data_IF_322178860564
#
_entry.id   IF_322178860564
#
_cell.length_a   1.000
_cell.length_b   1.000
_cell.length_c   1.000
_cell.angle_alpha   90.00
_cell.angle_beta   90.00
_cell.angle_gamma   90.00
#
_symmetry.space_group_name_H-M   'P 1'
#
loop_
_entity.id
_entity.type
_entity.pdbx_description
1 polymer ?
#
# COMPACT_ATOMS: atom_id res chain seq x y z
N UNK A 1 -18.03 -50.44 8.77
CA UNK A 1 -18.00 -49.24 9.76
C UNK A 1 -18.32 -47.69 9.02
N UNK A 2 -19.31 -47.75 8.96
CA UNK A 2 -19.94 -46.22 8.14
C UNK A 2 -18.70 -45.23 8.35
N UNK A 3 -18.50 -44.56 6.84
CA UNK A 3 -17.70 -43.68 7.44
C UNK A 3 -18.12 -42.69 7.84
N UNK A 4 -17.70 -41.71 9.30
CA UNK A 4 -18.29 -40.80 9.54
C UNK A 4 -18.58 -39.38 8.92
N UNK A 5 -17.64 -39.25 7.65
CA UNK A 5 -17.55 -38.19 7.11
C UNK A 5 -18.87 -38.26 6.37
N UNK A 6 -19.20 -39.25 5.92
CA UNK A 6 -20.83 -39.73 4.63
C UNK A 6 -21.46 -39.50 5.84
N UNK A 7 -21.84 -39.54 6.84
CA UNK A 7 -23.04 -39.50 7.74
C UNK A 7 -23.16 -37.71 8.37
N UNK A 8 -22.62 -37.49 8.38
CA UNK A 8 -22.45 -35.78 8.33
C UNK A 8 -22.91 -34.94 7.02
N UNK A 9 -22.54 -35.64 6.28
CA UNK A 9 -22.35 -35.11 4.60
C UNK A 9 -24.27 -35.16 4.52
N UNK A 10 -24.94 -36.58 4.76
CA UNK A 10 -26.17 -36.65 4.80
C UNK A 10 -27.03 -35.56 5.56
N UNK A 11 -26.63 -35.69 7.39
CA UNK A 11 -27.53 -34.94 7.91
C UNK A 11 -27.74 -32.95 7.35
N UNK A 12 -26.29 -32.93 6.48
CA UNK A 12 -26.53 -31.36 6.14
C UNK A 12 -27.60 -31.52 5.15
N UNK A 13 -27.57 -32.49 4.34
CA UNK A 13 -28.24 -32.77 3.16
C UNK A 13 -29.82 -32.57 3.54
N UNK A 14 -30.45 -32.94 4.84
CA UNK A 14 -31.47 -33.34 5.07
C UNK A 14 -31.95 -32.27 6.22
N UNK A 15 -31.03 -30.65 6.32
CA UNK A 15 -31.81 -30.06 6.86
C UNK A 15 -31.45 -30.14 8.54
N UNK A 16 -30.96 -31.15 8.84
CA UNK A 16 -30.99 -31.83 10.40
C UNK A 16 -30.05 -30.53 11.42
N UNK A 17 -30.58 -30.00 12.86
CA UNK A 17 -29.87 -28.95 13.06
C UNK A 17 -28.40 -29.86 13.30
N UNK A 18 -27.31 -29.27 13.78
CA UNK A 18 -26.52 -29.26 14.27
C UNK A 18 -25.82 -28.43 15.18
N UNK A 19 -24.44 -28.55 16.02
CA UNK A 19 -24.20 -27.56 16.99
C UNK A 19 -23.00 -27.22 15.95
N UNK A 20 -22.71 -25.86 16.27
CA UNK A 20 -21.48 -24.77 15.64
C UNK A 20 -20.55 -25.23 16.85
N UNK A 21 -18.94 -25.59 16.09
CA UNK A 21 -18.05 -26.17 16.76
C UNK A 21 -17.21 -24.99 17.46
N UNK A 22 -17.72 -23.54 17.24
CA UNK A 22 -16.76 -22.67 17.54
C UNK A 22 -17.71 -21.93 18.97
N UNK A 23 -19.15 -21.85 18.93
CA UNK A 23 -20.04 -20.99 19.59
C UNK A 23 -21.10 -22.22 20.19
N UNK A 24 -21.11 -23.41 19.97
CA UNK A 24 -22.35 -24.13 19.83
C UNK A 24 -24.08 -24.24 19.74
N UNK A 25 -23.93 -22.93 18.91
CA UNK A 25 -25.24 -22.92 18.61
C UNK A 25 -25.37 -23.55 17.59
N UNK A 26 -27.30 -23.95 17.22
CA UNK A 26 -27.88 -24.76 16.56
C UNK A 26 -27.58 -24.36 14.67
N UNK A 27 -27.22 -24.87 14.19
CA UNK A 27 -27.10 -24.57 12.36
C UNK A 27 -27.32 -25.42 11.64
N UNK A 28 -27.63 -25.21 10.36
CA UNK A 28 -28.03 -26.42 9.02
C UNK A 28 -26.49 -26.66 8.54
N UNK A 29 -25.93 -25.53 8.62
CA UNK A 29 -24.46 -26.02 8.20
C UNK A 29 -23.57 -26.94 9.20
N UNK A 30 -22.70 -27.99 8.80
CA UNK A 30 -22.73 -28.81 9.37
C UNK A 30 -21.15 -29.06 10.54
N UNK A 31 -20.30 -27.37 10.37
CA UNK A 31 -19.44 -27.57 11.43
C UNK A 31 -19.40 -25.98 11.68
N UNK A 32 -19.42 -24.93 11.13
CA UNK A 32 -19.85 -23.28 11.70
C UNK A 32 -21.16 -22.45 11.40
N UNK A 33 -21.40 -22.09 12.10
CA UNK A 33 -22.57 -21.33 12.00
C UNK A 33 -22.57 -20.14 10.44
N UNK A 34 -21.18 -20.22 10.74
CA UNK A 34 -20.80 -18.69 9.91
C UNK A 34 -19.20 -18.80 9.59
N UNK A 35 -18.98 -17.53 8.40
CA UNK A 35 -17.58 -17.52 8.18
C UNK A 35 -16.80 -17.00 9.11
N UNK A 36 -17.52 -16.29 10.56
CA UNK A 36 -16.61 -15.51 11.58
C UNK A 36 -16.54 -16.83 12.34
N UNK A 37 -17.35 -17.86 13.20
CA UNK A 37 -17.16 -18.71 13.56
C UNK A 37 -16.05 -19.92 13.58
N UNK A 38 -15.97 -19.91 11.72
CA UNK A 38 -14.93 -20.69 10.92
C UNK A 38 -13.79 -20.16 11.61
N UNK A 39 -13.63 -18.73 11.40
CA UNK A 39 -12.36 -18.34 11.10
C UNK A 39 -11.89 -17.95 12.41
N UNK A 40 -12.78 -17.85 13.66
CA UNK A 40 -12.23 -17.23 15.18
C UNK A 40 -12.31 -19.19 15.37
N UNK A 41 -12.69 -20.58 15.62
CA UNK A 41 -12.10 -21.95 15.64
C UNK A 41 -10.75 -22.28 14.58
N UNK A 42 -10.52 -21.39 14.01
CA UNK A 42 -9.23 -21.55 13.12
C UNK A 42 -8.28 -21.00 13.07
N UNK A 43 -8.68 -19.58 13.76
CA UNK A 43 -7.18 -18.82 14.28
C UNK A 43 -6.94 -19.46 15.60
N UNK A 44 -8.18 -19.50 16.98
CA UNK A 44 -7.68 -20.38 17.62
C UNK A 44 -6.86 -22.06 17.50
N UNK A 45 -7.40 -23.07 16.74
CA UNK A 45 -6.61 -23.93 16.82
C UNK A 45 -5.45 -23.68 15.87
N UNK A 46 -5.12 -22.96 15.12
CA UNK A 46 -4.18 -22.46 14.26
C UNK A 46 -3.31 -21.36 14.25
N UNK A 47 -3.41 -20.90 15.69
CA UNK A 47 -2.91 -19.53 16.07
C UNK A 47 -2.02 -19.18 15.13
N UNK A 48 -1.79 -17.58 14.24
CA UNK A 48 -0.58 -17.28 13.52
C UNK A 48 0.37 -16.74 14.07
N UNK A 49 1.52 -17.87 13.03
CA UNK A 49 2.85 -17.93 13.45
C UNK A 49 3.52 -16.38 13.57
N UNK A 50 3.87 -16.66 14.97
CA UNK A 50 4.94 -14.74 15.11
C UNK A 50 6.06 -14.66 13.73
N UNK A 51 6.19 -13.33 14.10
CA UNK A 51 7.15 -13.30 12.74
C UNK A 51 8.40 -13.73 13.81
N UNK A 52 9.51 -14.76 12.70
CA UNK A 52 10.79 -14.97 13.38
C UNK A 52 11.85 -13.50 13.35
N UNK A 53 12.42 -13.23 14.54
CA UNK A 53 13.20 -11.67 14.35
C UNK A 53 14.52 -12.86 14.30
N UNK A 54 15.58 -11.64 13.58
CA UNK A 54 16.61 -12.56 12.47
C UNK A 54 17.34 -11.49 12.85
N UNK A 55 18.66 -11.41 12.72
CA UNK A 55 19.81 -10.24 12.43
C UNK A 55 20.07 -10.55 11.18
N UNK A 56 20.24 -8.71 11.25
CA UNK A 56 21.08 -8.56 9.82
C UNK A 56 22.32 -9.45 9.71
N UNK A 57 22.55 -9.88 8.20
CA UNK A 57 23.87 -10.46 8.23
C UNK A 57 25.11 -9.73 7.74
N UNK A 58 25.19 -8.09 8.35
CA UNK A 58 25.84 -6.98 8.08
C UNK A 58 26.40 -6.33 9.32
N UNK A 59 25.15 -6.18 10.07
CA UNK A 59 25.75 -4.90 11.07
C UNK A 59 24.82 -6.07 11.89
N UNK A 60 24.31 -7.04 12.39
CA UNK A 60 23.66 -7.56 13.55
C UNK A 60 22.46 -7.27 13.84
N UNK A 61 22.14 -6.30 13.24
CA UNK A 61 20.41 -5.50 14.07
C UNK A 61 19.57 -6.76 13.90
N UNK A 62 18.59 -6.66 15.34
CA UNK A 62 17.21 -6.77 14.73
C UNK A 62 16.46 -6.88 14.04
N UNK A 63 15.95 -7.57 12.77
CA UNK A 63 15.08 -7.37 11.49
C UNK A 63 14.30 -8.65 11.84
N UNK A 64 13.11 -8.35 11.11
CA UNK A 64 12.04 -8.96 11.66
C UNK A 64 11.05 -9.88 9.96
N UNK A 65 10.82 -10.97 10.29
CA UNK A 65 10.53 -11.63 9.27
C UNK A 65 11.45 -12.29 8.26
N UNK A 66 11.43 -12.56 7.09
CA UNK A 66 12.58 -12.85 6.06
C UNK A 66 13.25 -12.58 5.45
N UNK A 67 13.36 -11.06 6.01
CA UNK A 67 14.90 -10.27 5.56
C UNK A 67 15.60 -11.05 6.11
N UNK A 68 17.27 -10.81 5.22
CA UNK A 68 18.57 -11.00 5.27
C UNK A 68 19.01 -9.99 6.08
N UNK A 69 18.73 -8.78 5.29
CA UNK A 69 19.51 -7.30 5.45
C UNK A 69 18.67 -6.63 6.37
N UNK A 70 19.43 -5.31 6.99
CA UNK A 70 18.38 -4.23 7.34
C UNK A 70 18.53 -3.04 6.36
N UNK A 71 17.61 -2.08 6.56
CA UNK A 71 17.42 -0.90 5.62
C UNK A 71 18.36 -0.52 5.13
N UNK A 72 19.63 -0.37 6.31
CA UNK A 72 20.61 0.77 6.31
C UNK A 72 21.74 -0.13 5.25
N UNK A 73 21.96 -1.88 5.38
CA UNK A 73 22.76 -2.60 4.67
C UNK A 73 22.51 -3.24 3.44
N UNK A 74 20.95 -2.46 3.06
CA UNK A 74 20.60 -3.08 2.10
C UNK A 74 20.73 -2.01 0.44
N UNK A 75 21.35 -2.59 0.13
CA UNK A 75 22.09 -1.76 -1.34
C UNK A 75 21.02 -1.42 -2.07
N UNK A 76 20.04 -2.25 -2.01
CA UNK A 76 18.56 -1.82 -2.91
C UNK A 76 18.08 -0.99 -2.11
N UNK A 77 18.01 -0.80 -0.88
CA UNK A 77 17.57 0.47 -0.28
C UNK A 77 18.25 1.85 -0.58
N UNK A 78 17.78 2.40 -1.41
CA UNK A 78 18.00 4.18 -1.91
C UNK A 78 17.01 5.00 -1.36
N UNK A 79 17.49 6.01 -0.78
CA UNK A 79 16.60 7.22 -0.62
C UNK A 79 16.86 7.66 -1.88
N UNK A 80 15.11 7.46 -2.35
CA UNK A 80 15.25 8.32 -3.46
C UNK A 80 15.34 9.84 -3.26
N UNK A 81 15.35 10.29 -2.48
CA UNK A 81 15.20 12.32 -2.36
C UNK A 81 16.76 12.13 -1.95
N UNK A 82 17.24 12.01 -1.69
CA UNK A 82 18.79 12.30 -2.00
C UNK A 82 19.43 12.20 -3.14
N UNK A 83 18.97 11.83 -4.24
CA UNK A 83 19.25 11.81 -5.43
C UNK A 83 19.00 13.04 -6.01
N UNK A 84 19.81 13.37 -6.85
CA UNK A 84 19.77 14.24 -8.17
C UNK A 84 18.77 13.50 -9.11
N UNK A 85 18.29 14.71 -9.93
CA UNK A 85 17.14 13.86 -10.78
C UNK A 85 18.70 13.28 -11.96
N UNK A 86 20.25 13.78 -12.11
CA UNK A 86 20.84 12.95 -13.09
C UNK A 86 20.95 12.05 -12.75
N UNK A 87 20.99 11.71 -11.05
CA UNK A 87 21.47 10.25 -10.72
C UNK A 87 19.92 9.41 -11.14
N UNK A 88 18.99 9.57 -10.86
CA UNK A 88 17.79 9.20 -11.62
C UNK A 88 17.67 8.99 -12.93
N UNK A 89 18.08 9.75 -13.48
CA UNK A 89 18.19 9.33 -15.02
C UNK A 89 19.22 8.70 -15.60
N UNK A 90 20.81 8.65 -14.75
CA UNK A 90 21.67 7.65 -15.61
C UNK A 90 21.31 6.18 -14.93
N UNK A 91 20.88 6.30 -13.79
CA UNK A 91 19.86 4.60 -13.19
C UNK A 91 18.65 4.36 -14.12
N UNK A 92 17.92 5.34 -14.94
CA UNK A 92 16.69 4.45 -15.69
C UNK A 92 15.97 5.82 -16.34
N UNK A 93 17.03 6.12 -17.87
CA UNK A 93 16.89 6.75 -18.84
C UNK A 93 15.12 6.78 -19.24
N UNK A 94 14.65 5.91 -19.53
CA UNK A 94 13.04 6.13 -20.20
C UNK A 94 11.93 6.35 -18.93
N UNK A 95 12.29 5.71 -17.55
CA UNK A 95 11.62 5.62 -16.41
C UNK A 95 11.71 6.38 -15.39
N UNK A 96 12.40 7.75 -15.26
CA UNK A 96 12.92 8.44 -14.20
C UNK A 96 11.98 9.21 -13.92
N UNK A 97 10.85 9.61 -14.74
CA UNK A 97 9.68 10.35 -14.40
C UNK A 97 8.73 10.01 -13.81
N UNK A 98 8.65 8.46 -13.67
CA UNK A 98 7.94 7.49 -13.26
C UNK A 98 8.14 7.42 -12.14
N UNK A 99 9.57 7.08 -11.52
CA UNK A 99 10.20 6.88 -10.02
C UNK A 99 10.11 8.01 -9.81
N UNK A 100 10.27 9.74 -10.11
CA UNK A 100 9.80 10.79 -9.14
C UNK A 100 8.41 11.09 -8.71
N UNK A 101 7.53 10.37 -9.67
CA UNK A 101 6.42 10.51 -9.29
C UNK A 101 5.67 9.58 -8.09
N UNK A 102 6.55 8.39 -8.14
CA UNK A 102 6.11 7.52 -7.25
C UNK A 102 6.51 8.09 -5.33
N UNK A 103 7.84 8.66 -5.77
CA UNK A 103 8.39 9.32 -4.66
C UNK A 103 7.05 9.96 -4.28
N UNK A 104 6.71 11.25 -4.64
CA UNK A 104 5.49 12.31 -5.00
C UNK A 104 4.49 11.83 -3.99
N UNK A 105 4.21 10.54 -4.80
CA UNK A 105 2.86 9.86 -4.41
C UNK A 105 3.00 9.50 -2.85
N UNK A 106 4.39 8.93 -2.07
CA UNK A 106 4.08 8.39 -0.67
C UNK A 106 4.06 9.17 -0.25
N UNK A 107 5.49 10.55 -0.57
CA UNK A 107 5.39 12.12 0.29
C UNK A 107 3.94 12.40 0.46
N UNK A 108 3.36 12.67 -0.67
CA UNK A 108 1.68 13.78 -0.24
C UNK A 108 0.86 12.65 0.31
N UNK A 109 0.79 10.93 0.54
CA UNK A 109 -0.13 10.18 1.59
C UNK A 109 0.35 10.12 3.01
N UNK A 110 1.73 10.49 3.07
CA UNK A 110 2.08 10.58 4.17
C UNK A 110 2.08 11.55 5.12
N UNK A 111 1.54 12.94 4.17
CA UNK A 111 1.27 14.31 4.85
C UNK A 111 -0.30 14.30 5.35
N UNK A 112 -0.14 15.56 5.76
CA UNK A 112 -1.45 16.46 6.58
C UNK A 112 -2.36 16.70 5.54
N UNK A 113 -1.89 16.73 3.93
CA UNK A 113 -2.24 17.59 3.11
C UNK A 113 -3.91 17.19 2.41
N UNK A 114 -5.02 17.30 2.31
CA UNK A 114 -6.55 16.88 1.76
C UNK A 114 -6.29 15.98 0.59
N UNK A 115 -6.77 14.40 1.11
CA UNK A 115 -6.73 13.61 0.00
C UNK A 115 -7.84 13.98 -1.09
N UNK A 116 -8.41 14.99 -1.35
CA UNK A 116 -9.65 15.49 -2.04
C UNK A 116 -8.63 16.25 -3.19
N UNK A 117 -9.50 16.53 -4.64
CA UNK A 117 -9.32 17.59 -5.48
C UNK A 117 -9.57 19.15 -5.18
N UNK A 118 -8.11 19.83 -5.07
CA UNK A 118 -7.81 21.06 -4.77
C UNK A 118 -8.89 22.03 -5.30
N UNK A 119 -8.96 21.39 -6.51
CA UNK A 119 -10.24 22.46 -7.09
C UNK A 119 -11.77 22.21 -6.81
N UNK A 120 -12.22 20.94 -7.49
CA UNK A 120 -13.56 20.71 -7.12
C UNK A 120 -13.77 19.76 -5.65
N UNK A 121 -12.83 19.42 -4.76
CA UNK A 121 -13.16 19.06 -3.34
C UNK A 121 -13.89 17.46 -3.92
N UNK A 122 -13.85 16.68 -4.93
CA UNK A 122 -14.05 15.51 -5.27
C UNK A 122 -13.03 14.57 -4.22
N UNK A 123 -13.62 13.74 -3.66
CA UNK A 123 -12.79 12.82 -2.75
C UNK A 123 -13.02 11.40 -2.83
N UNK A 124 -13.41 10.55 -3.40
CA UNK A 124 -13.49 9.22 -3.57
C UNK A 124 -11.54 8.81 -4.48
N UNK A 125 -11.62 9.63 -5.55
CA UNK A 125 -10.13 9.42 -6.40
C UNK A 125 -9.24 10.85 -6.60
N UNK A 126 -8.02 10.70 -6.22
CA UNK A 126 -6.99 11.89 -6.44
C UNK A 126 -5.46 10.88 -7.26
N UNK A 127 -5.17 11.93 -8.26
CA UNK A 127 -4.10 11.65 -8.58
C UNK A 127 -3.18 12.94 -8.05
N UNK A 128 -2.17 12.35 -7.53
CA UNK A 128 -1.07 13.22 -7.67
C UNK A 128 0.20 14.65 -8.19
N UNK A 129 -0.28 15.31 -8.64
CA UNK A 129 0.45 16.16 -9.34
C UNK A 129 1.78 17.44 -8.94
N UNK A 130 2.74 17.50 -10.05
CA UNK A 130 3.23 18.91 -9.61
C UNK A 130 2.97 20.16 -10.35
N UNK A 131 3.09 21.22 -9.18
CA UNK A 131 2.36 22.94 -9.86
C UNK A 131 3.63 23.03 -10.73
N UNK A 132 4.75 22.50 -10.15
CA UNK A 132 5.99 22.76 -11.28
C UNK A 132 6.27 21.43 -11.82
N UNK A 133 6.66 20.98 -12.57
CA UNK A 133 6.24 19.98 -13.62
C UNK A 133 8.16 19.92 -13.40
N UNK A 134 7.99 18.69 -13.53
CA UNK A 134 9.54 17.68 -13.58
C UNK A 134 10.47 18.11 -14.04
N UNK A 135 9.94 18.38 -15.60
CA UNK A 135 11.01 18.85 -16.79
C UNK A 135 11.08 20.05 -16.57
N UNK A 136 11.07 21.01 -15.41
CA UNK A 136 10.78 22.56 -15.66
C UNK A 136 11.82 22.71 -14.27
N UNK A 137 12.60 21.28 -13.72
CA UNK A 137 13.87 21.47 -12.26
C UNK A 137 15.02 20.96 -13.25
N UNK A 138 16.04 21.78 -13.19
CA UNK A 138 17.46 21.28 -13.64
C UNK A 138 18.14 20.36 -13.21
N UNK A 139 19.06 19.45 -13.45
CA UNK A 139 19.04 18.29 -13.39
C UNK A 139 20.24 18.03 -12.25
N UNK A 140 20.81 18.93 -11.65
CA UNK A 140 21.48 19.07 -9.98
C UNK A 140 20.60 19.05 -9.20
N UNK A 141 18.99 19.11 -9.26
CA UNK A 141 17.83 19.16 -8.15
C UNK A 141 17.77 18.01 -7.54
N UNK A 142 17.74 18.18 -6.45
CA UNK A 142 17.41 16.95 -5.13
C UNK A 142 15.90 16.47 -5.70
N UNK A 143 15.51 15.27 -5.78
CA UNK A 143 14.35 14.83 -5.91
C UNK A 143 13.67 15.27 -4.58
N UNK A 144 13.91 14.86 -3.56
CA UNK A 144 13.68 15.40 -2.47
C UNK A 144 12.90 17.19 -2.62
N UNK A 145 13.67 17.72 -2.78
CA UNK A 145 13.25 19.38 -3.56
C UNK A 145 11.96 19.59 -4.51
N UNK A 146 12.12 18.46 -5.46
CA UNK A 146 11.42 18.56 -6.70
C UNK A 146 10.28 18.09 -6.42
N UNK A 147 9.52 16.89 -5.27
CA UNK A 147 8.90 16.40 -4.80
C UNK A 147 7.91 17.10 -3.41
N UNK A 148 9.02 18.23 -2.89
CA UNK A 148 8.65 19.00 -1.76
C UNK A 148 6.74 19.27 -1.79
N UNK A 149 6.35 19.11 -0.54
CA UNK A 149 5.29 19.15 -0.48
C UNK A 149 4.45 20.28 -0.86
N UNK A 150 5.00 21.23 -0.76
CA UNK A 150 4.46 22.69 -1.59
C UNK A 150 4.31 22.55 -3.01
N UNK A 151 5.14 21.81 -3.53
CA UNK A 151 5.03 21.48 -5.20
C UNK A 151 4.34 20.46 -5.29
N UNK A 152 3.22 19.51 -4.11
CA UNK A 152 2.25 18.71 -4.70
C UNK A 152 0.66 18.87 -4.24
N UNK A 153 0.40 18.69 -5.76
CA UNK A 153 -1.06 18.90 -5.38
C UNK A 153 -2.17 17.12 -5.43
N UNK A 154 -3.05 17.15 -4.79
CA UNK A 154 -4.40 16.02 -5.45
C UNK A 154 -5.14 16.68 -6.00
N UNK A 155 -5.56 16.54 -6.81
CA UNK A 155 -6.55 16.22 -8.13
C UNK A 155 -7.25 15.36 -8.05
N UNK A 156 -8.70 15.54 -8.91
CA UNK A 156 -9.37 14.46 -9.76
C UNK A 156 -8.99 14.06 -10.82
N UNK A 157 -9.07 13.08 -11.79
CA UNK A 157 -8.51 13.02 -13.14
C UNK A 157 -8.48 14.20 -13.76
N UNK A 158 -9.99 14.88 -14.25
CA UNK A 158 -10.38 15.96 -15.05
C UNK A 158 -9.40 16.75 -15.00
N UNK A 159 -9.40 17.69 -13.59
CA UNK A 159 -8.47 18.54 -13.20
C UNK A 159 -7.35 18.37 -13.62
N UNK A 160 -6.92 17.00 -13.05
CA UNK A 160 -5.50 16.71 -13.39
C UNK A 160 -4.87 16.70 -15.28
N UNK A 161 -5.90 16.25 -15.60
CA UNK A 161 -5.52 16.58 -17.32
C UNK A 161 -5.43 17.82 -17.59
N UNK A 162 -6.45 18.82 -17.13
CA UNK A 162 -6.36 20.41 -17.41
C UNK A 162 -5.04 20.89 -17.08
N UNK A 163 -4.19 20.34 -15.30
CA UNK A 163 -3.33 21.18 -15.29
C UNK A 163 -2.11 20.76 -16.40
N UNK A 164 -2.01 19.49 -16.46
CA UNK A 164 -0.94 18.71 -17.34
C UNK A 164 -1.57 19.52 -18.89
N UNK A 165 -2.12 19.90 -19.36
CA UNK A 165 -2.53 20.15 -20.62
C UNK A 165 -2.47 21.49 -20.61
N UNK A 166 -2.40 22.73 -19.62
CA UNK A 166 -2.23 24.14 -19.39
C UNK A 166 -3.47 24.93 -19.30
N UNK A 167 -5.08 23.95 -19.63
CA UNK A 167 -6.45 24.68 -19.30
C UNK A 167 -6.21 25.14 -17.86
N UNK A 168 -5.43 24.47 -17.05
CA UNK A 168 -5.98 24.76 -15.98
C UNK A 168 -4.67 25.23 -14.96
N UNK A 169 -4.05 26.77 -14.32
CA UNK A 169 -3.22 27.30 -13.59
C UNK A 169 -3.02 27.35 -12.60
N UNK A 170 -2.01 27.20 -11.74
CA UNK A 170 -1.86 27.12 -10.48
C UNK A 170 -0.57 28.24 -10.32
N UNK A 171 -1.68 29.66 -9.60
CA UNK A 171 -0.02 30.53 -9.05
C UNK A 171 0.50 29.63 -7.95
N UNK A 172 2.04 29.68 -8.70
CA UNK A 172 3.03 29.19 -7.17
C UNK A 172 3.34 30.98 -6.70
N UNK A 173 3.00 30.76 -5.88
CA UNK A 173 4.03 31.69 -4.88
C UNK A 173 5.25 31.18 -4.63
N UNK A 174 6.11 32.30 -4.96
CA UNK A 174 7.70 32.02 -5.15
C UNK A 174 8.05 31.21 -4.03
N UNK A 175 8.29 29.76 -4.49
CA UNK A 175 9.23 28.92 -3.23
C UNK A 175 10.57 28.83 -3.54
#
# INVERSE_FOLDING_TARGET
MINIKIVVSIQAWLGIPMNCQHCGQNTTNPIFCSRSCAASYNNQKHPKRSKQKRLCKYCGISIVGRRTTCDTCNPCYVDWSSLTLSDIRSKALYQYSARVRQVARNIYRQSDKPKQCAVCGYDKHYEVCHIKPIKDFPNNRFVGQINHIDNLLALCPNHHWELTTGFLLFRVHRI
#
